data_IF_804845582070
#
_entry.id   IF_804845582070
#
_cell.length_a   1.000
_cell.length_b   1.000
_cell.length_c   1.000
_cell.angle_alpha   90.00
_cell.angle_beta   90.00
_cell.angle_gamma   90.00
#
_symmetry.space_group_name_H-M   'P 1'
#
loop_
_entity.id
_entity.type
_entity.pdbx_description
1 polymer ?
#
# COMPACT_ATOMS: atom_id res chain seq x y z
N UNK A 1 14.12 -2.57 0.42
CA UNK A 1 12.56 -3.68 0.23
C UNK A 1 12.57 -3.85 1.84
N UNK A 2 11.09 -3.80 1.22
CA UNK A 2 9.81 -4.23 2.71
C UNK A 2 10.21 -5.84 2.92
N UNK A 3 10.56 -6.05 4.60
CA UNK A 3 10.68 -7.84 5.07
C UNK A 3 9.52 -7.55 6.26
N UNK A 4 8.95 -8.21 6.50
CA UNK A 4 8.61 -8.81 7.80
C UNK A 4 9.39 -9.27 8.82
N UNK A 5 9.56 -8.24 9.97
CA UNK A 5 10.84 -8.51 11.20
C UNK A 5 10.00 -8.54 12.79
N UNK A 6 10.05 -9.77 13.35
CA UNK A 6 9.10 -9.76 14.66
C UNK A 6 7.97 -8.77 14.53
N UNK A 7 7.00 -9.57 13.77
CA UNK A 7 5.69 -9.03 13.05
C UNK A 7 5.34 -7.51 12.94
N UNK A 8 6.27 -7.15 12.84
CA UNK A 8 5.83 -5.25 11.69
C UNK A 8 6.72 -5.45 10.73
N UNK A 9 6.38 -4.59 9.50
CA UNK A 9 6.88 -4.13 8.26
C UNK A 9 8.05 -3.54 8.59
N UNK A 10 9.47 -3.79 8.00
CA UNK A 10 10.90 -2.87 7.91
C UNK A 10 11.47 -3.03 7.10
N UNK A 11 11.88 -1.48 6.71
CA UNK A 11 12.70 -1.51 5.36
C UNK A 11 13.76 -1.92 5.19
N UNK A 12 14.74 -3.18 4.45
CA UNK A 12 15.82 -3.55 4.43
C UNK A 12 16.41 -3.27 3.22
N UNK A 13 17.26 -2.68 3.28
CA UNK A 13 18.43 -2.35 2.52
C UNK A 13 19.02 -3.25 2.08
N UNK A 14 19.06 -3.79 0.51
CA UNK A 14 19.90 -5.35 0.04
C UNK A 14 21.38 -4.99 0.13
N UNK A 15 21.62 -3.61 -0.32
CA UNK A 15 23.30 -3.29 -0.38
C UNK A 15 24.04 -3.67 1.07
N UNK A 16 23.68 -2.42 2.01
CA UNK A 16 23.64 -2.70 3.42
C UNK A 16 23.83 -4.21 4.18
N UNK A 17 22.58 -4.77 3.55
CA UNK A 17 21.84 -5.81 4.57
C UNK A 17 21.53 -5.43 5.54
N UNK A 18 20.98 -3.99 6.00
CA UNK A 18 20.55 -3.51 7.04
C UNK A 18 18.86 -3.56 7.52
N UNK A 19 18.65 -2.92 8.87
CA UNK A 19 17.13 -2.79 8.80
C UNK A 19 17.35 -0.93 9.02
N UNK A 20 16.82 -0.79 7.70
CA UNK A 20 16.88 0.85 7.76
C UNK A 20 15.18 1.77 8.78
N UNK A 21 15.24 2.29 9.49
CA UNK A 21 14.92 3.35 10.43
C UNK A 21 14.34 4.47 8.95
N UNK A 22 13.44 4.65 8.33
CA UNK A 22 12.90 5.80 8.31
C UNK A 22 12.51 6.89 8.37
N UNK A 23 13.27 8.12 9.10
CA UNK A 23 12.32 9.14 9.58
C UNK A 23 10.80 9.51 9.42
N UNK A 24 9.86 9.47 10.79
CA UNK A 24 8.43 9.33 10.02
C UNK A 24 8.62 10.49 9.21
N UNK A 25 9.16 11.90 9.63
CA UNK A 25 8.99 13.25 8.88
C UNK A 25 9.42 12.98 7.16
N UNK A 26 9.98 11.93 7.04
CA UNK A 26 10.86 11.73 5.21
C UNK A 26 9.15 11.21 4.39
N UNK A 27 8.70 9.85 5.15
CA UNK A 27 7.13 9.76 4.56
C UNK A 27 6.26 10.29 4.42
N UNK A 28 5.74 10.76 3.00
CA UNK A 28 4.68 11.56 2.66
C UNK A 28 3.31 10.47 2.48
N UNK A 29 2.53 11.28 2.59
CA UNK A 29 0.70 10.33 2.78
C UNK A 29 0.44 9.25 1.50
N UNK A 30 0.45 8.09 2.57
CA UNK A 30 0.66 6.80 1.27
C UNK A 30 -0.55 6.89 0.41
N UNK A 31 -0.33 6.43 -1.10
CA UNK A 31 -1.27 6.43 -2.46
C UNK A 31 -1.89 5.04 -1.98
N UNK A 32 -3.05 4.92 -1.99
CA UNK A 32 -4.24 3.66 -2.18
C UNK A 32 -5.06 3.80 -3.67
N UNK A 33 -4.85 2.40 -3.97
CA UNK A 33 -5.18 2.22 -5.18
C UNK A 33 -5.99 0.93 -5.23
N UNK A 34 -6.94 0.61 -5.44
CA UNK A 34 -7.47 -0.62 -6.15
C UNK A 34 -7.87 -1.01 -7.46
N UNK A 35 -7.34 -2.25 -7.78
CA UNK A 35 -7.82 -2.70 -8.97
C UNK A 35 -8.81 -4.11 -8.82
N UNK A 36 -10.02 -3.82 -9.68
CA UNK A 36 -10.75 -4.46 -10.15
C UNK A 36 -10.06 -6.40 -10.40
N UNK A 37 -10.99 -7.10 -10.75
CA UNK A 37 -10.22 -8.32 -11.40
C UNK A 37 -10.14 -8.14 -12.99
N UNK A 38 -10.75 -7.24 -14.00
CA UNK A 38 -10.24 -6.89 -14.82
C UNK A 38 -8.96 -6.05 -14.93
N UNK A 39 -8.56 -5.06 -13.75
CA UNK A 39 -7.24 -4.50 -13.89
C UNK A 39 -7.66 -3.08 -13.85
N UNK A 40 -9.21 -2.57 -13.69
CA UNK A 40 -9.82 -1.26 -13.65
C UNK A 40 -9.67 -0.79 -12.76
N UNK A 41 -8.85 0.31 -12.36
CA UNK A 41 -8.66 1.49 -11.00
C UNK A 41 -10.03 1.80 -10.55
N UNK A 42 -10.73 0.92 -9.42
CA UNK A 42 -12.23 1.32 -9.35
C UNK A 42 -12.22 2.27 -7.99
N UNK A 43 -11.31 2.37 -7.48
CA UNK A 43 -10.94 3.72 -5.86
C UNK A 43 -9.25 4.11 -6.33
N UNK A 44 -9.38 5.24 -5.80
CA UNK A 44 -7.99 5.85 -5.59
C UNK A 44 -8.21 6.91 -4.51
N UNK A 45 -7.18 6.82 -3.82
CA UNK A 45 -7.18 8.10 -2.28
C UNK A 45 -5.62 8.01 -2.02
N UNK A 46 -5.91 9.44 -1.95
CA UNK A 46 -4.35 9.64 -0.89
C UNK A 46 -4.69 10.37 0.44
N UNK A 47 -4.21 9.26 1.36
CA UNK A 47 -4.07 8.93 2.80
C UNK A 47 -3.94 10.11 3.29
N UNK A 48 -4.73 10.77 4.01
CA UNK A 48 -4.19 11.85 5.05
C UNK A 48 -3.68 11.37 6.15
N UNK A 49 -2.30 11.52 6.04
CA UNK A 49 -0.95 10.89 6.73
C UNK A 49 -1.39 9.48 7.32
N UNK A 50 -2.58 9.17 8.15
CA UNK A 50 -2.04 8.21 8.65
C UNK A 50 -3.65 6.89 8.90
N UNK A 51 -3.23 5.85 8.28
CA UNK A 51 -4.46 4.60 8.57
C UNK A 51 -4.03 3.30 9.06
N UNK A 52 -3.53 2.95 10.18
CA UNK A 52 -3.82 1.83 10.69
C UNK A 52 -5.44 1.75 10.93
N UNK A 53 -5.79 0.85 10.65
CA UNK A 53 -7.22 0.15 10.74
C UNK A 53 -8.73 1.11 9.60
N UNK A 54 -7.86 1.65 8.25
CA UNK A 54 -8.98 2.25 7.45
C UNK A 54 -10.16 1.09 7.00
N UNK A 55 -11.66 1.54 6.90
CA UNK A 55 -12.12 0.59 6.14
C UNK A 55 -12.51 1.55 4.59
N UNK A 56 -12.23 0.33 3.93
CA UNK A 56 -12.62 1.14 2.61
C UNK A 56 -13.78 0.93 1.94
N UNK A 57 -14.64 1.38 1.73
CA UNK A 57 -16.10 0.67 1.49
C UNK A 57 -16.13 0.89 -0.51
N UNK A 58 -16.28 -0.21 -0.98
CA UNK A 58 -16.69 -0.36 -2.52
C UNK A 58 -17.69 0.25 -2.49
N UNK A 59 -18.23 1.05 -3.91
CA UNK A 59 -19.99 0.68 -3.96
C UNK A 59 -20.17 -0.22 -4.52
N UNK A 60 -21.27 -0.86 -4.21
CA UNK A 60 -22.03 -2.27 -4.45
C UNK A 60 -22.69 -1.90 -6.23
N UNK A 61 -22.63 -0.59 -7.11
CA UNK A 61 -23.07 -0.58 -8.40
C UNK A 61 -21.67 -1.11 -9.19
N UNK A 62 -20.17 -1.07 -8.99
CA UNK A 62 -19.18 -1.52 -8.83
C UNK A 62 -18.74 -2.34 -8.83
N UNK A 63 -18.78 -3.45 -7.46
CA UNK A 63 -18.39 -4.50 -7.56
C UNK A 63 -18.68 -5.75 -7.98
N UNK A 64 -18.02 -6.54 -9.03
CA UNK A 64 -18.60 -7.83 -9.17
C UNK A 64 -17.28 -8.70 -8.65
N UNK A 65 -17.96 -10.58 -8.51
CA UNK A 65 -16.95 -11.23 -7.85
C UNK A 65 -16.07 -11.09 -8.28
N UNK A 66 -14.91 -11.10 -7.67
CA UNK A 66 -13.64 -11.24 -8.66
C UNK A 66 -12.23 -11.76 -7.59
N UNK A 67 -10.75 -11.85 -8.18
CA UNK A 67 -10.22 -11.35 -7.69
C UNK A 67 -9.39 -10.03 -7.64
N UNK A 68 -9.61 -9.17 -6.51
CA UNK A 68 -9.20 -7.73 -6.94
C UNK A 68 -8.13 -7.55 -6.07
N UNK A 69 -7.05 -6.40 -6.15
CA UNK A 69 -5.92 -6.09 -5.61
C UNK A 69 -5.56 -4.70 -5.52
N UNK A 70 -5.49 -4.67 -4.53
CA UNK A 70 -4.88 -3.35 -3.86
C UNK A 70 -3.52 -2.96 -3.83
N UNK A 71 -2.97 -1.91 -4.22
CA UNK A 71 -1.69 -1.11 -4.20
C UNK A 71 -1.29 -0.24 -3.41
N UNK A 72 -0.37 0.05 -2.30
CA UNK A 72 -0.06 0.81 -1.73
C UNK A 72 1.15 1.52 -1.98
N UNK A 73 1.17 2.99 -2.19
CA UNK A 73 2.34 3.18 -2.50
C UNK A 73 3.33 4.57 -1.66
N UNK A 74 3.84 4.48 -1.26
CA UNK A 74 4.49 5.39 -0.15
C UNK A 74 5.54 6.33 -0.39
N UNK A 75 5.31 7.79 -0.59
CA UNK A 75 6.12 8.36 -1.74
C UNK A 75 7.42 8.96 -0.72
N UNK A 76 8.38 8.58 -0.51
CA UNK A 76 9.60 9.14 0.08
C UNK A 76 10.15 10.01 -0.45
N UNK A 77 10.29 11.43 0.33
CA UNK A 77 10.48 12.97 -0.33
C UNK A 77 11.74 12.63 -1.39
N UNK A 78 13.28 12.26 -0.55
CA UNK A 78 14.38 12.41 -1.56
C UNK A 78 14.62 11.00 -2.21
N UNK A 79 14.10 9.65 -1.23
CA UNK A 79 14.50 8.60 -1.78
C UNK A 79 13.71 7.83 -2.75
N UNK A 80 12.62 8.00 -3.13
CA UNK A 80 11.53 7.86 -4.31
C UNK A 80 10.09 7.31 -3.85
N UNK A 81 9.69 6.15 -4.16
CA UNK A 81 8.17 5.94 -4.28
C UNK A 81 8.44 4.08 -3.90
N UNK A 82 7.84 3.46 -2.73
CA UNK A 82 7.89 2.36 -2.61
C UNK A 82 6.10 1.48 -2.68
N UNK A 83 5.93 0.95 -3.55
CA UNK A 83 4.66 -0.01 -3.95
C UNK A 83 5.05 -1.20 -3.05
N UNK A 84 3.57 -1.28 -2.53
CA UNK A 84 3.36 -2.83 -1.89
C UNK A 84 1.83 -3.01 -2.05
N UNK A 85 2.23 -4.54 -2.73
CA UNK A 85 0.68 -4.70 -3.53
C UNK A 85 0.29 -6.38 -2.79
N UNK A 86 -1.16 -6.25 -2.25
CA UNK A 86 -1.72 -7.30 -2.06
C UNK A 86 -3.15 -7.23 -3.08
N UNK A 87 -3.71 -9.03 -2.73
CA UNK A 87 -4.75 -9.37 -3.30
C UNK A 87 -5.95 -9.77 -2.25
N UNK A 88 -6.90 -9.81 -2.89
CA UNK A 88 -8.36 -10.01 -1.82
C UNK A 88 -9.26 -10.68 -2.96
N UNK A 89 -10.19 -11.48 -2.29
CA UNK A 89 -11.49 -11.72 -3.24
C UNK A 89 -12.92 -11.17 -2.83
N UNK A 90 -13.84 -11.26 -3.79
CA UNK A 90 -14.91 -10.40 -3.33
C UNK A 90 -16.15 -11.47 -3.58
N UNK A 91 -17.07 -11.84 -2.96
CA UNK A 91 -17.45 -12.98 -2.91
C UNK A 91 -19.32 -12.36 -3.24
#
# INVERSE_FOLDING_TARGET
MLKKHQGELKFFDVDSKEYVDIPYYDIRAPFINIKDSFGDVIFTAKSPDFYTHSEIKLDYDWISSGTYKIEWTLDIDADGDLSAENTFRVR
#
